data_IF_090762609313
#
_entry.id   IF_090762609313
#
_cell.length_a   1.000
_cell.length_b   1.000
_cell.length_c   1.000
_cell.angle_alpha   90.00
_cell.angle_beta   90.00
_cell.angle_gamma   90.00
#
_symmetry.space_group_name_H-M   'P 1'
#
loop_
_entity.id
_entity.type
_entity.pdbx_description
1 polymer ?
#
# COMPACT_ATOMS: atom_id res chain seq x y z
N UNK A 1 -7.37 -18.56 -1.19
CA UNK A 1 -6.05 -18.77 0.11
C UNK A 1 -4.95 -17.86 -0.17
N UNK A 2 -3.96 -17.45 0.42
CA UNK A 2 -2.43 -17.01 0.39
C UNK A 2 -1.58 -17.95 0.71
N UNK A 3 -0.80 -18.17 0.13
CA UNK A 3 -0.09 -18.90 -0.34
C UNK A 3 1.39 -18.78 0.22
N UNK A 4 1.27 -18.04 1.22
CA UNK A 4 2.77 -17.12 2.02
C UNK A 4 2.68 -17.55 3.60
N UNK A 5 3.96 -17.93 4.27
CA UNK A 5 3.46 -17.67 5.45
C UNK A 5 3.45 -16.37 6.26
N UNK A 6 2.08 -16.03 6.57
CA UNK A 6 1.99 -14.74 7.02
C UNK A 6 2.54 -14.08 8.50
N UNK A 7 2.99 -15.74 9.15
CA UNK A 7 3.93 -15.13 10.76
C UNK A 7 5.31 -14.40 10.51
N UNK A 8 5.44 -14.14 9.11
CA UNK A 8 6.81 -13.34 8.57
C UNK A 8 6.28 -11.90 8.85
N UNK A 9 5.63 -11.81 8.17
CA UNK A 9 5.36 -10.19 8.00
C UNK A 9 5.35 -9.45 8.92
N UNK A 10 6.43 -8.35 8.93
CA UNK A 10 6.50 -6.64 10.07
C UNK A 10 6.29 -6.29 9.64
N UNK A 11 5.68 -5.80 8.18
CA UNK A 11 5.48 -4.44 7.28
C UNK A 11 4.50 -4.73 6.35
N UNK A 12 3.27 -3.47 6.17
CA UNK A 12 3.19 -3.54 5.08
C UNK A 12 3.05 -2.13 4.33
N UNK A 13 2.96 -2.50 3.08
CA UNK A 13 2.99 -1.29 2.22
C UNK A 13 2.25 -1.03 1.50
N UNK A 14 2.03 0.60 1.19
CA UNK A 14 0.68 0.20 0.25
C UNK A 14 1.24 1.15 -0.69
N UNK A 15 0.34 1.69 -1.83
CA UNK A 15 0.73 2.49 -2.56
C UNK A 15 -1.28 3.31 -2.37
N UNK A 16 -1.38 4.05 -2.92
CA UNK A 16 -2.36 4.93 -2.66
C UNK A 16 -3.25 5.57 -3.78
N UNK A 17 -3.09 5.41 -5.30
CA UNK A 17 -4.13 5.37 -5.87
C UNK A 17 -4.49 4.30 -6.71
N UNK A 18 -5.46 3.96 -6.93
CA UNK A 18 -6.27 2.16 -7.23
C UNK A 18 -5.63 1.45 -6.06
N UNK A 19 -5.44 1.92 -4.88
CA UNK A 19 -5.11 0.51 -3.69
C UNK A 19 -6.04 0.68 -2.21
N UNK A 20 -5.50 2.15 -1.91
CA UNK A 20 -6.51 2.80 -0.78
C UNK A 20 -7.01 4.14 -1.12
N UNK A 21 -7.20 4.88 -2.48
CA UNK A 21 -7.91 5.33 -3.10
C UNK A 21 -8.52 4.49 -4.26
N UNK A 22 -9.93 5.52 -4.63
CA UNK A 22 -10.21 5.23 -6.32
C UNK A 22 -9.12 4.98 -7.16
N UNK A 23 -8.85 4.53 -8.40
CA UNK A 23 -8.21 4.97 -9.48
C UNK A 23 -8.51 5.80 -10.13
N UNK A 24 -9.83 6.23 -10.13
CA UNK A 24 -10.53 7.27 -10.90
C UNK A 24 -10.76 8.71 -9.82
N UNK A 25 -9.84 9.75 -10.10
CA UNK A 25 -10.14 10.79 -9.21
C UNK A 25 -10.32 12.10 -9.36
N UNK A 26 -11.20 13.03 -8.33
CA UNK A 26 -12.02 14.16 -8.95
C UNK A 26 -10.75 15.20 -9.14
N UNK A 27 -10.59 16.23 -10.18
CA UNK A 27 -9.64 17.33 -9.31
C UNK A 27 -10.51 18.48 -9.21
N UNK A 28 -10.14 19.18 -8.09
CA UNK A 28 -10.40 20.45 -7.50
C UNK A 28 -10.31 21.48 -7.98
N UNK A 29 -11.07 22.91 -8.45
CA UNK A 29 -10.75 23.78 -9.24
C UNK A 29 -9.33 24.01 -9.23
N UNK A 30 -8.86 23.77 -8.41
CA UNK A 30 -7.24 24.53 -8.25
C UNK A 30 -6.12 23.30 -8.67
N UNK A 31 -6.72 22.47 -9.19
CA UNK A 31 -5.92 20.79 -10.09
C UNK A 31 -5.35 20.09 -9.22
N UNK A 32 -5.97 20.53 -7.74
CA UNK A 32 -5.66 19.31 -6.42
C UNK A 32 -6.07 18.31 -6.47
N UNK A 33 -5.65 16.92 -6.93
CA UNK A 33 -6.84 15.41 -6.77
C UNK A 33 -7.07 15.62 -5.36
N UNK A 34 -8.20 15.44 -5.58
CA UNK A 34 -9.21 14.73 -4.55
C UNK A 34 -9.27 13.41 -4.18
N UNK A 35 -8.53 12.48 -3.69
CA UNK A 35 -8.51 11.07 -3.06
C UNK A 35 -9.86 10.96 -2.31
N UNK A 36 -10.50 9.90 -2.37
CA UNK A 36 -11.42 9.12 -1.57
C UNK A 36 -10.75 8.55 -0.29
N UNK A 37 -11.28 8.41 0.54
CA UNK A 37 -10.53 7.22 2.05
C UNK A 37 -11.54 6.57 2.07
N UNK A 38 -11.41 5.03 2.35
CA UNK A 38 -12.54 4.00 2.65
C UNK A 38 -11.89 3.74 4.49
N UNK A 39 -13.05 3.99 5.44
CA UNK A 39 -13.59 4.00 6.67
C UNK A 39 -12.59 2.58 7.00
N UNK A 40 -13.27 2.05 6.57
CA UNK A 40 -13.14 0.26 6.71
C UNK A 40 -11.23 0.18 7.08
N UNK A 41 -10.49 0.32 5.96
CA UNK A 41 -9.49 0.40 5.51
C UNK A 41 -8.46 1.53 6.23
N UNK A 42 -9.32 2.64 6.85
CA UNK A 42 -8.77 3.30 7.84
C UNK A 42 -8.66 2.91 9.38
N UNK A 43 -9.57 1.83 9.65
CA UNK A 43 -9.72 1.17 10.99
C UNK A 43 -9.24 -0.03 10.97
N UNK A 44 -8.40 -0.30 9.49
CA UNK A 44 -7.45 -1.99 9.64
C UNK A 44 -5.73 -1.42 9.96
N UNK A 45 -5.78 -0.59 9.16
CA UNK A 45 -4.38 0.59 8.87
C UNK A 45 -4.32 0.65 10.33
N UNK A 46 -5.09 1.31 10.88
CA UNK A 46 -5.03 2.00 12.28
C UNK A 46 -4.58 0.62 13.70
N UNK A 47 -5.49 0.06 13.42
CA UNK A 47 -5.28 -1.60 14.10
C UNK A 47 -4.16 -2.15 14.02
N UNK A 48 -3.46 -2.13 12.38
CA UNK A 48 -1.93 -3.00 12.39
C UNK A 48 -1.14 -1.90 12.88
N UNK A 49 -0.75 -0.80 13.08
CA UNK A 49 -0.04 -0.01 14.08
C UNK A 49 -0.13 -0.24 15.32
N UNK A 50 -1.32 -0.69 15.76
CA UNK A 50 -1.19 -0.65 17.12
C UNK A 50 -1.30 -2.07 17.38
N UNK A 51 -0.56 -3.32 16.80
CA UNK A 51 -0.62 -4.59 16.74
C UNK A 51 0.69 -4.44 16.55
N UNK A 52 1.51 -3.51 16.37
CA UNK A 52 2.75 -3.39 16.26
C UNK A 52 3.70 -3.72 15.07
N UNK A 53 2.61 -3.70 13.94
CA UNK A 53 3.31 -3.83 12.06
C UNK A 53 4.23 -2.40 11.93
N UNK A 54 4.84 -2.23 11.19
CA UNK A 54 5.09 -1.38 10.05
C UNK A 54 4.03 -0.80 9.33
N UNK A 55 3.67 0.01 9.57
CA UNK A 55 2.73 0.48 7.90
C UNK A 55 3.56 1.63 7.34
N UNK A 56 3.85 1.81 6.65
CA UNK A 56 4.12 2.45 4.89
C UNK A 56 3.24 2.91 4.15
N UNK A 57 3.34 3.70 3.73
CA UNK A 57 2.42 4.71 2.31
C UNK A 57 3.43 4.73 1.16
N UNK A 58 3.72 4.13 0.22
CA UNK A 58 4.78 4.83 -0.56
C UNK A 58 3.81 5.03 -2.34
N UNK A 59 3.75 6.51 -2.37
CA UNK A 59 3.03 7.51 -3.58
C UNK A 59 3.59 8.48 -4.46
N UNK A 60 3.23 7.79 -5.70
CA UNK A 60 3.71 9.04 -7.03
C UNK A 60 2.99 10.67 -6.24
N UNK A 61 1.89 10.56 -5.82
CA UNK A 61 1.01 11.47 -5.37
C UNK A 61 1.42 12.44 -4.36
N UNK A 62 1.38 13.84 -4.54
CA UNK A 62 2.30 14.64 -3.64
C UNK A 62 1.30 15.93 -3.19
N UNK A 63 0.40 15.24 -2.66
CA UNK A 63 -0.80 16.18 -1.86
C UNK A 63 -0.51 15.92 -0.64
N UNK A 64 -0.41 16.75 0.57
CA UNK A 64 -0.24 16.84 2.08
C UNK A 64 -1.69 16.69 2.95
N UNK A 65 -2.75 16.22 1.46
CA UNK A 65 -3.78 15.91 2.33
C UNK A 65 -3.88 14.31 2.68
N UNK A 66 -2.83 13.71 1.66
CA UNK A 66 -2.57 12.46 1.80
C UNK A 66 -1.73 11.96 3.07
N UNK A 67 -0.64 12.64 3.07
CA UNK A 67 0.00 13.20 4.21
C UNK A 67 -1.05 12.72 5.89
N UNK A 68 -1.60 13.48 6.10
CA UNK A 68 -2.54 14.20 7.11
C UNK A 68 -3.41 13.06 7.23
N UNK A 69 -3.92 12.81 6.34
CA UNK A 69 -4.82 11.32 6.40
C UNK A 69 -4.27 10.32 7.19
N UNK A 70 -3.02 9.63 6.99
CA UNK A 70 -2.24 8.47 7.22
C UNK A 70 -1.85 8.64 8.36
N UNK A 71 -0.92 9.85 8.84
CA UNK A 71 -0.47 9.95 9.77
C UNK A 71 -1.10 10.15 10.91
N UNK A 72 -2.48 10.91 10.32
CA UNK A 72 -3.82 10.65 11.79
C UNK A 72 -4.12 9.06 11.98
N UNK A 73 -3.58 7.83 10.97
CA UNK A 73 -4.21 6.96 11.61
C UNK A 73 -3.10 6.23 12.50
N UNK A 74 -1.80 6.91 12.43
CA UNK A 74 -0.16 6.82 13.33
C UNK A 74 0.46 5.83 12.41
N UNK A 75 0.17 6.17 10.98
CA UNK A 75 1.69 5.73 10.21
C UNK A 75 2.39 6.97 10.04
N UNK A 76 3.48 6.98 10.75
CA UNK A 76 4.96 6.93 11.22
C UNK A 76 5.23 7.64 9.38
N UNK A 77 5.60 6.57 8.31
CA UNK A 77 6.21 6.65 7.54
C UNK A 77 5.57 6.57 5.81
N UNK A 78 4.96 8.03 5.47
CA UNK A 78 4.23 8.40 4.16
C UNK A 78 5.40 9.03 3.28
N UNK A 79 5.42 8.29 2.29
CA UNK A 79 6.31 8.95 1.26
C UNK A 79 5.71 9.31 0.17
N UNK A 80 5.72 10.74 0.08
CA UNK A 80 4.95 11.29 -1.26
C UNK A 80 6.18 11.42 -2.20
N UNK A 81 5.33 11.90 -3.70
CA UNK A 81 6.22 12.23 -4.70
C UNK A 81 7.27 11.26 -4.79
N UNK A 82 7.03 9.89 -4.48
CA UNK A 82 8.09 8.78 -4.58
C UNK A 82 7.90 8.19 -6.59
N UNK A 83 8.63 8.79 -7.23
CA UNK A 83 8.89 8.89 -8.56
C UNK A 83 9.69 7.40 -8.74
N UNK A 84 10.56 7.24 -7.98
CA UNK A 84 11.22 5.77 -8.20
C UNK A 84 10.68 4.90 -6.77
N UNK A 85 10.03 4.15 -6.60
CA UNK A 85 9.62 3.75 -5.69
C UNK A 85 10.43 3.00 -4.40
N UNK A 86 11.24 2.48 -5.19
CA UNK A 86 12.35 1.31 -4.80
C UNK A 86 13.45 1.93 -3.85
N UNK A 87 13.87 3.42 -3.90
CA UNK A 87 14.37 4.21 -3.02
C UNK A 87 13.58 4.29 -1.58
N UNK A 88 12.29 4.23 -1.66
CA UNK A 88 11.52 4.48 -0.22
C UNK A 88 11.62 3.48 0.23
N UNK A 89 11.26 2.19 -0.49
CA UNK A 89 11.13 0.85 -0.46
C UNK A 89 12.67 0.59 0.84
N UNK A 90 13.76 0.78 -0.01
CA UNK A 90 14.91 0.53 0.71
C UNK A 90 15.33 1.31 1.85
N UNK A 91 15.10 2.43 1.88
CA UNK A 91 14.98 3.76 3.05
C UNK A 91 14.16 2.80 4.22
N UNK A 92 13.11 2.16 4.16
CA UNK A 92 12.12 1.53 5.12
C UNK A 92 12.66 0.48 5.73
N UNK A 93 13.39 -0.66 5.09
CA UNK A 93 14.07 -1.40 4.99
C UNK A 93 15.34 -1.35 5.89
N UNK A 94 15.57 -0.21 5.95
CA UNK A 94 17.00 0.60 6.79
C UNK A 94 16.73 0.40 7.48
N UNK A 95 15.54 1.68 7.48
CA UNK A 95 15.09 1.99 9.07
C UNK A 95 14.67 1.24 10.01
N UNK A 96 14.40 0.10 9.54
CA UNK A 96 13.64 -0.43 10.57
C UNK A 96 14.29 -2.45 10.79
N UNK A 97 15.28 -2.30 9.85
CA UNK A 97 16.05 -3.65 9.68
C UNK A 97 15.20 -4.74 9.04
N UNK A 98 14.70 -5.03 8.18
CA UNK A 98 13.85 -5.26 7.35
C UNK A 98 14.64 -5.89 6.70
N UNK A 99 13.76 -7.59 6.44
CA UNK A 99 14.10 -8.13 5.10
C UNK A 99 12.83 -8.05 4.24
N UNK A 100 13.16 -8.66 2.65
CA UNK A 100 12.22 -8.40 1.79
C UNK A 100 11.22 -8.94 2.33
N UNK A 101 11.58 -10.87 2.84
CA UNK A 101 10.28 -11.75 3.18
C UNK A 101 9.40 -10.92 4.34
N UNK A 102 9.90 -10.15 4.31
CA UNK A 102 9.20 -9.96 6.17
C UNK A 102 8.08 -8.29 5.25
N UNK A 103 7.96 -8.57 4.45
CA UNK A 103 7.30 -7.54 3.90
C UNK A 103 6.58 -7.70 2.87
N UNK A 104 4.81 -7.17 3.11
CA UNK A 104 3.65 -7.24 2.13
C UNK A 104 3.86 -5.99 1.51
N UNK A 105 3.59 -5.89 0.45
CA UNK A 105 3.49 -4.67 -0.58
C UNK A 105 2.15 -4.55 -1.68
N UNK A 106 1.18 -3.74 -1.49
CA UNK A 106 0.18 -3.79 -2.43
C UNK A 106 0.23 -2.51 -3.18
N UNK A 107 0.31 -2.95 -4.67
CA UNK A 107 0.44 -1.76 -5.79
C UNK A 107 -0.49 -2.47 -6.50
N UNK A 108 -0.68 -1.20 -7.73
CA UNK A 108 -1.54 -1.47 -8.98
C UNK A 108 -0.98 -1.53 -10.58
N UNK A 109 -0.23 -0.66 -10.47
CA UNK A 109 0.23 0.09 -11.95
C UNK A 109 1.35 -0.05 -11.80
N UNK A 110 2.21 0.15 -12.96
CA UNK A 110 3.37 -0.40 -13.69
C UNK A 110 4.79 0.62 -12.63
N UNK A 111 4.52 1.75 -11.80
CA UNK A 111 5.32 2.53 -10.78
C UNK A 111 5.83 0.89 -9.54
N UNK A 112 4.47 0.13 -9.76
CA UNK A 112 5.15 -0.53 -8.21
C UNK A 112 5.80 -1.62 -9.04
N UNK A 113 5.98 -2.29 -9.79
CA UNK A 113 6.55 -3.20 -10.46
C UNK A 113 7.62 -4.02 -10.06
N UNK A 114 8.95 -2.86 -9.54
CA UNK A 114 9.95 -3.27 -9.36
C UNK A 114 10.23 -3.70 -8.13
N UNK A 115 9.05 -2.79 -6.67
CA UNK A 115 8.78 -2.99 -5.86
C UNK A 115 8.29 -4.57 -5.73
N UNK A 116 7.54 -4.92 -6.50
CA UNK A 116 6.25 -5.55 -6.10
C UNK A 116 7.48 -6.76 -6.37
N UNK A 117 8.64 -7.33 -7.37
CA UNK A 117 9.44 -7.62 -7.55
C UNK A 117 10.32 -8.39 -6.27
N UNK A 118 10.61 -7.57 -5.77
CA UNK A 118 11.72 -7.44 -4.32
C UNK A 118 10.93 -7.96 -3.18
N UNK A 119 9.80 -7.60 -2.62
CA UNK A 119 9.27 -8.02 -1.33
C UNK A 119 8.54 -9.14 -1.40
N UNK A 120 8.50 -9.57 -0.33
CA UNK A 120 8.23 -11.20 0.05
C UNK A 120 6.86 -11.54 -0.19
N UNK A 121 5.49 -10.48 -0.19
CA UNK A 121 4.16 -10.99 -0.58
C UNK A 121 3.80 -10.10 -1.53
N UNK A 122 3.87 -9.86 -2.65
CA UNK A 122 3.49 -8.75 -3.71
C UNK A 122 1.57 -8.94 -3.79
N UNK A 123 0.91 -8.14 -3.61
CA UNK A 123 -0.37 -7.89 -3.37
C UNK A 123 -1.48 -6.91 -4.63
N UNK A 124 -1.92 -7.61 -5.31
CA UNK A 124 -2.58 -6.06 -5.79
C UNK A 124 -4.26 -6.84 -6.27
N UNK A 125 -5.10 -5.58 -6.15
CA UNK A 125 -6.20 -5.72 -6.62
C UNK A 125 -6.57 -5.82 -7.68
N UNK A 126 -7.67 -6.63 -8.04
CA UNK A 126 -7.89 -7.65 -9.41
C UNK A 126 -7.89 -6.49 -10.35
N UNK A 127 -8.46 -5.49 -10.59
CA UNK A 127 -8.13 -4.13 -11.40
C UNK A 127 -6.89 -3.52 -11.76
N UNK A 128 -6.27 -4.67 -11.65
CA UNK A 128 -4.44 -4.34 -11.39
C UNK A 128 -3.97 -3.98 -13.04
N UNK A 129 -2.89 -3.92 -13.67
CA UNK A 129 -2.38 -3.82 -14.45
C UNK A 129 -2.29 -5.36 -14.74
N UNK A 130 -2.09 -5.76 -16.01
CA UNK A 130 -1.59 -6.97 -15.99
C UNK A 130 -0.59 -7.56 -15.61
N UNK A 131 0.37 -7.02 -15.77
CA UNK A 131 2.15 -7.12 -15.30
C UNK A 131 2.36 -7.13 -14.00
N UNK A 132 1.28 -6.50 -13.09
CA UNK A 132 1.19 -6.28 -11.75
C UNK A 132 0.33 -7.35 -11.21
N UNK A 133 -0.36 -8.33 -12.34
CA UNK A 133 -1.18 -9.26 -11.37
C UNK A 133 -0.59 -10.46 -11.54
N UNK A 134 0.27 -10.86 -12.97
CA UNK A 134 1.18 -11.62 -12.79
C UNK A 134 2.05 -11.83 -11.67
N UNK A 135 2.95 -10.98 -11.50
CA UNK A 135 4.05 -10.59 -10.40
C UNK A 135 2.90 -11.32 -9.11
N UNK A 136 1.63 -10.78 -8.38
CA UNK A 136 1.25 -10.65 -7.12
C UNK A 136 1.02 -12.10 -7.05
N UNK A 137 1.46 -12.46 -5.52
CA UNK A 137 1.35 -13.29 -5.03
C UNK A 137 -0.28 -13.75 -4.88
N UNK A 138 -0.96 -12.75 -4.01
CA UNK A 138 -2.51 -12.36 -3.82
C UNK A 138 -2.83 -11.36 -4.60
N UNK A 139 -4.37 -11.76 -5.18
CA UNK A 139 -5.29 -10.87 -5.60
C UNK A 139 -6.29 -10.87 -5.08
N UNK A 140 -6.37 -9.42 -4.84
CA UNK A 140 -8.25 -9.40 -3.93
C UNK A 140 -9.04 -9.07 -5.18
N UNK A 141 -10.33 -9.77 -5.12
CA UNK A 141 -11.26 -10.08 -5.67
C UNK A 141 -12.11 -8.58 -5.65
N UNK A 142 -13.01 -8.27 -6.78
CA UNK A 142 -13.24 -7.02 -7.12
C UNK A 142 -14.05 -6.39 -6.06
N UNK A 143 -15.15 -7.38 -4.78
CA UNK A 143 -15.76 -7.07 -4.07
C UNK A 143 -15.15 -6.30 -2.73
N UNK A 144 -13.30 -6.51 -3.26
CA UNK A 144 -12.63 -6.01 -1.97
C UNK A 144 -11.55 -4.96 -2.34
N UNK A 145 -11.52 -4.80 -3.74
CA UNK A 145 -10.62 -3.51 -3.96
C UNK A 145 -10.18 -2.41 -2.98
N UNK A 146 -11.27 -1.84 -2.07
CA UNK A 146 -11.26 -0.76 -0.99
C UNK A 146 -10.91 -1.71 0.50
N UNK A 147 -10.57 -2.82 0.33
CA UNK A 147 -10.88 -3.33 1.67
C UNK A 147 -9.91 -3.96 2.34
N UNK A 148 -8.20 -3.44 1.93
CA UNK A 148 -7.06 -4.10 2.51
C UNK A 148 -7.46 -4.73 4.25
N UNK A 149 -8.45 -4.50 4.56
CA UNK A 149 -8.46 -5.62 5.84
C UNK A 149 -8.89 -6.56 6.04
N UNK A 150 -9.33 -7.16 4.41
CA UNK A 150 -9.19 -8.73 4.46
C UNK A 150 -8.15 -9.77 4.40
N UNK A 151 -7.00 -8.82 4.04
CA UNK A 151 -5.54 -9.34 4.04
C UNK A 151 -5.22 -9.60 5.28
N UNK A 152 -5.64 -8.12 6.63
CA UNK A 152 -5.15 -8.54 7.87
C UNK A 152 -5.89 -9.42 8.86
N UNK A 153 -7.42 -9.61 8.41
CA UNK A 153 -8.16 -10.87 8.89
C UNK A 153 -7.92 -12.00 8.66
N UNK A 154 -7.03 -12.13 7.64
CA UNK A 154 -6.53 -13.55 7.53
C UNK A 154 -5.32 -14.19 8.58
#
# INVERSE_FOLDING_TARGET
>A
MINYDLKKIKALVFDVDGVLSAETIYLHPNGEPMRTVNIKDGYALQLAVKCGLHVAIITGGNTEAVRKRYEGLGIKDVYLAAAVKTREYAHLKEKYGLQDEEILYMGDDIPDYEVMRLCGLPCCPADAAPEIKETAVYILSLIHISEPTRLLSI
#
